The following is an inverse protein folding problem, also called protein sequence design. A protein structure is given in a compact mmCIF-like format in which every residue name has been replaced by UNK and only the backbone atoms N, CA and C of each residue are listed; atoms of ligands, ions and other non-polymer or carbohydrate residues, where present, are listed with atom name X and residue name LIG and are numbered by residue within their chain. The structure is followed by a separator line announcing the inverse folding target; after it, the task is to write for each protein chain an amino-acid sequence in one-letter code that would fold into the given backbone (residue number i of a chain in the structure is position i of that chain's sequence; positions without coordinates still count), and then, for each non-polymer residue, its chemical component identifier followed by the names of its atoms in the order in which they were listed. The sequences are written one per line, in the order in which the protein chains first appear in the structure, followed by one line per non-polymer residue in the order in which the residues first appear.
data_IF_397984631533
#
_entry.id   IF_397984631533
#
_cell.length_a   1.000
_cell.length_b   1.000
_cell.length_c   1.000
_cell.angle_alpha   90.00
_cell.angle_beta   90.00
_cell.angle_gamma   90.00
#
_symmetry.space_group_name_H-M   'P 1'
#
loop_
_entity.id
_entity.type
_entity.pdbx_description
1 polymer ?
#
# COMPACT_ATOMS: atom_id res chain seq x y z
N UNK A 1 8.54 39.57 -34.25
CA UNK A 1 8.06 38.57 -34.24
C UNK A 1 7.77 38.36 -32.98
N UNK A 2 6.28 38.80 -32.53
CA UNK A 2 5.53 38.74 -30.96
C UNK A 2 5.34 36.86 -31.11
N UNK A 3 6.62 36.60 -30.20
CA UNK A 3 6.44 34.97 -30.12
C UNK A 3 5.00 35.27 -28.94
N UNK A 4 4.01 34.08 -29.51
CA UNK A 4 2.92 34.01 -28.68
C UNK A 4 2.89 32.94 -27.32
N UNK A 5 3.45 34.12 -26.16
CA UNK A 5 3.34 33.45 -24.67
C UNK A 5 2.50 32.17 -24.04
N UNK A 6 2.98 31.16 -24.48
CA UNK A 6 2.21 29.99 -23.71
C UNK A 6 2.46 29.48 -22.60
N UNK A 7 1.14 30.45 -22.06
CA UNK A 7 1.28 29.86 -20.31
C UNK A 7 1.55 28.53 -19.57
N UNK A 8 0.97 27.95 -20.80
CA UNK A 8 1.99 26.15 -20.01
C UNK A 8 3.14 26.03 -20.52
N UNK A 9 4.14 26.72 -21.20
CA UNK A 9 5.19 26.47 -20.77
C UNK A 9 6.13 27.49 -19.87
N UNK A 10 5.48 27.97 -19.23
CA UNK A 10 5.82 28.42 -17.88
C UNK A 10 5.81 27.44 -16.88
N UNK A 11 4.37 26.87 -16.22
CA UNK A 11 3.98 26.18 -15.48
C UNK A 11 5.05 24.63 -15.89
N UNK A 12 5.15 24.93 -16.86
CA UNK A 12 6.55 23.57 -16.83
C UNK A 12 7.66 24.24 -16.62
N UNK A 13 7.87 25.39 -17.21
CA UNK A 13 9.25 25.92 -16.37
C UNK A 13 9.42 26.36 -14.81
N UNK A 14 8.53 26.35 -14.50
CA UNK A 14 8.48 26.28 -12.74
C UNK A 14 8.54 25.17 -11.83
N UNK A 15 7.40 24.25 -12.72
CA UNK A 15 7.27 22.54 -12.16
C UNK A 15 9.09 21.90 -12.47
N UNK A 16 9.66 22.03 -13.22
CA UNK A 16 10.85 21.84 -13.39
C UNK A 16 11.89 22.04 -12.60
N UNK A 17 12.00 23.62 -12.34
CA UNK A 17 12.50 24.34 -11.22
C UNK A 17 12.39 23.82 -10.13
N UNK A 18 11.19 23.40 -9.79
CA UNK A 18 10.87 22.90 -8.04
C UNK A 18 11.20 21.84 -7.91
N UNK A 19 11.20 20.76 -9.14
CA UNK A 19 11.60 19.58 -9.39
C UNK A 19 12.90 18.97 -9.14
N UNK A 20 13.83 19.73 -9.97
CA UNK A 20 15.18 19.54 -10.20
C UNK A 20 16.19 20.44 -9.29
N UNK A 21 16.05 21.92 -8.79
CA UNK A 21 16.14 22.78 -7.89
C UNK A 21 16.33 22.16 -6.56
N UNK A 22 14.56 22.50 -5.84
CA UNK A 22 14.32 22.20 -4.70
C UNK A 22 13.67 20.63 -4.42
N UNK A 23 14.11 19.82 -5.05
CA UNK A 23 13.71 18.15 -4.99
C UNK A 23 12.78 17.90 -4.83
N UNK A 24 11.43 18.93 -5.22
CA UNK A 24 10.49 18.57 -4.40
C UNK A 24 9.25 17.49 -4.67
N UNK A 25 8.80 16.41 -3.71
CA UNK A 25 8.85 14.90 -4.32
C UNK A 25 7.31 15.00 -5.23
N UNK A 26 6.18 16.11 -5.11
CA UNK A 26 5.30 16.37 -5.94
C UNK A 26 5.70 17.01 -7.09
N UNK A 27 6.74 17.94 -6.90
CA UNK A 27 6.74 18.11 -8.54
C UNK A 27 7.58 17.41 -9.40
N UNK A 28 8.38 16.56 -8.60
CA UNK A 28 8.98 15.40 -9.73
C UNK A 28 8.04 14.42 -10.21
N UNK A 29 7.18 13.97 -9.38
CA UNK A 29 5.95 13.22 -9.82
C UNK A 29 4.93 13.75 -10.54
N UNK A 30 4.86 15.05 -10.64
CA UNK A 30 4.14 15.70 -12.01
C UNK A 30 4.71 15.79 -13.33
N UNK A 31 6.37 16.08 -13.02
CA UNK A 31 7.11 15.98 -14.22
C UNK A 31 6.85 14.55 -14.88
N UNK A 32 7.37 13.18 -13.75
CA UNK A 32 7.15 11.95 -13.79
C UNK A 32 5.75 12.25 -15.24
N UNK A 33 4.91 11.76 -14.32
CA UNK A 33 3.27 11.81 -15.30
C UNK A 33 3.40 12.83 -16.70
N UNK A 34 4.04 13.74 -17.10
CA UNK A 34 3.90 14.30 -18.56
C UNK A 34 5.11 13.20 -18.96
N UNK A 35 6.41 12.87 -18.85
CA UNK A 35 7.44 12.27 -19.32
C UNK A 35 6.29 10.98 -19.74
N UNK A 36 5.83 10.29 -19.32
CA UNK A 36 4.60 9.12 -18.75
C UNK A 36 3.35 9.51 -19.76
N UNK A 37 3.39 10.47 -20.30
CA UNK A 37 1.95 10.91 -21.05
C UNK A 37 2.65 10.73 -22.53
N UNK A 38 3.89 10.98 -22.84
CA UNK A 38 4.80 10.70 -23.61
C UNK A 38 5.20 9.73 -24.17
N UNK A 39 4.70 9.24 -25.67
CA UNK A 39 5.01 7.44 -25.87
C UNK A 39 5.97 7.57 -26.52
N UNK A 40 6.69 5.94 -26.09
CA UNK A 40 8.04 5.43 -26.36
C UNK A 40 9.27 5.76 -24.94
N UNK A 41 10.11 4.30 -25.02
CA UNK A 41 11.22 3.61 -24.25
C UNK A 41 11.74 4.91 -23.94
N UNK A 42 12.15 6.13 -24.28
CA UNK A 42 12.73 7.00 -23.94
C UNK A 42 12.63 7.41 -22.90
N UNK A 43 11.11 8.00 -23.10
CA UNK A 43 9.98 8.68 -22.19
C UNK A 43 9.47 7.98 -20.88
N UNK A 44 9.37 6.63 -21.04
CA UNK A 44 9.47 5.35 -20.13
C UNK A 44 10.15 5.90 -18.80
N UNK A 45 11.65 5.14 -19.28
CA UNK A 45 13.02 5.18 -18.79
C UNK A 45 12.84 6.65 -17.64
N UNK A 46 12.68 7.53 -18.34
CA UNK A 46 12.68 8.93 -18.15
C UNK A 46 11.51 9.37 -16.85
N UNK A 47 10.33 8.91 -17.36
CA UNK A 47 9.33 8.84 -16.43
C UNK A 47 9.81 7.99 -14.82
N UNK A 48 10.33 6.48 -15.38
CA UNK A 48 10.79 5.75 -13.92
C UNK A 48 11.51 6.27 -13.07
N UNK A 49 12.40 7.19 -14.10
CA UNK A 49 13.18 7.92 -13.06
C UNK A 49 12.97 9.06 -11.89
N UNK A 50 12.33 9.77 -13.12
CA UNK A 50 11.61 10.82 -11.78
C UNK A 50 10.79 10.14 -10.65
N UNK A 51 9.78 8.95 -11.08
CA UNK A 51 8.72 8.67 -9.50
C UNK A 51 9.80 7.63 -8.76
N UNK A 52 10.91 7.12 -9.70
CA UNK A 52 11.81 6.73 -8.06
C UNK A 52 12.68 7.50 -7.76
N UNK A 53 12.78 9.01 -8.14
CA UNK A 53 13.77 10.53 -7.51
C UNK A 53 12.11 10.69 -5.89
N UNK A 54 11.02 10.96 -6.47
CA UNK A 54 9.90 11.35 -5.61
C UNK A 54 9.39 10.08 -4.46
N UNK A 55 9.51 8.60 -5.28
CA UNK A 55 9.30 8.39 -4.50
C UNK A 55 10.63 8.13 -2.92
N UNK A 56 11.71 8.03 -3.36
CA UNK A 56 12.94 8.26 -2.29
C UNK A 56 12.14 9.32 -1.38
N UNK A 57 11.68 10.58 -1.67
CA UNK A 57 11.75 11.89 -0.82
C UNK A 57 10.58 11.86 -0.45
N UNK A 58 9.82 9.76 -0.11
CA UNK A 58 8.35 9.50 0.61
C UNK A 58 7.22 10.40 -0.13
N UNK A 59 6.85 10.39 -1.23
CA UNK A 59 5.71 10.29 -1.51
C UNK A 59 4.86 9.24 -2.35
N UNK A 60 3.93 9.14 -1.50
CA UNK A 60 2.93 7.73 -1.59
C UNK A 60 2.42 7.40 -2.84
N UNK A 61 2.00 8.35 -3.58
CA UNK A 61 1.32 7.98 -5.14
C UNK A 61 3.16 7.41 -6.16
N UNK A 62 4.05 8.35 -6.04
CA UNK A 62 5.13 7.86 -6.47
C UNK A 62 5.61 6.78 -6.11
N UNK A 63 5.52 6.32 -4.91
CA UNK A 63 6.18 4.69 -4.73
C UNK A 63 5.03 3.66 -5.09
N UNK A 64 3.96 4.10 -4.71
CA UNK A 64 2.66 3.30 -6.00
C UNK A 64 2.92 3.35 -7.53
N UNK A 65 3.04 4.20 -8.36
CA UNK A 65 3.78 4.14 -9.21
C UNK A 65 5.04 3.72 -9.55
N UNK A 66 5.74 3.59 -9.02
CA UNK A 66 7.29 2.34 -9.01
C UNK A 66 6.84 0.66 -8.88
N UNK A 67 5.78 0.45 -8.06
CA UNK A 67 4.94 -0.47 -8.06
C UNK A 67 4.20 -1.39 -9.47
N UNK A 68 3.55 -0.09 -9.98
CA UNK A 68 3.20 -0.73 -11.06
C UNK A 68 4.07 -0.54 -12.35
N UNK A 69 5.23 0.37 -12.96
CA UNK A 69 6.28 0.47 -13.15
C UNK A 69 6.87 -1.13 -13.08
N UNK A 70 6.97 -1.73 -12.19
CA UNK A 70 8.20 -3.07 -12.17
C UNK A 70 7.04 -4.19 -12.58
N UNK A 71 5.86 -3.79 -11.43
CA UNK A 71 4.40 -4.84 -12.11
C UNK A 71 4.66 -5.20 -13.86
N UNK A 72 4.55 -3.98 -14.42
CA UNK A 72 4.35 -4.18 -15.97
C UNK A 72 5.45 -3.66 -16.72
N UNK A 73 6.35 -3.57 -16.53
CA UNK A 73 7.96 -3.77 -16.65
C UNK A 73 8.05 -2.05 -17.70
N UNK A 74 7.58 -1.20 -17.34
CA UNK A 74 7.20 0.27 -17.69
C UNK A 74 8.84 0.86 -17.31
N UNK A 75 9.65 1.26 -18.49
CA UNK A 75 10.64 1.88 -18.15
C UNK A 75 11.86 1.40 -17.37
N UNK A 76 11.49 0.07 -16.61
CA UNK A 76 12.28 -1.11 -16.24
C UNK A 76 12.30 -2.51 -16.67
N UNK A 77 13.17 -3.45 -15.81
CA UNK A 77 12.51 -4.85 -16.22
C UNK A 77 11.32 -5.12 -15.53
N UNK A 78 10.39 -6.02 -15.80
CA UNK A 78 9.47 -6.65 -15.21
C UNK A 78 9.87 -7.06 -13.47
N UNK A 79 9.45 -6.57 -12.27
CA UNK A 79 9.66 -7.88 -11.00
C UNK A 79 8.62 -7.54 -10.36
N UNK A 80 8.13 -8.38 -10.19
CA UNK A 80 7.08 -8.58 -9.04
C UNK A 80 7.50 -8.43 -7.73
N UNK A 81 8.29 -8.89 -7.43
CA UNK A 81 9.15 -9.03 -6.04
C UNK A 81 9.06 -7.76 -5.50
N UNK A 82 9.88 -7.08 -6.50
CA UNK A 82 9.85 -5.12 -6.52
C UNK A 82 8.77 -4.36 -6.86
N UNK A 83 7.88 -4.86 -7.30
CA UNK A 83 6.28 -4.28 -7.73
C UNK A 83 5.61 -4.02 -5.94
N UNK A 84 5.82 -5.46 -5.46
CA UNK A 84 5.02 -6.00 -4.14
C UNK A 84 5.89 -4.61 -3.12
N UNK A 85 7.19 -4.58 -2.83
CA UNK A 85 8.14 -4.10 -2.01
C UNK A 85 7.58 -2.45 -2.05
N UNK A 86 7.60 -2.11 -3.54
CA UNK A 86 7.16 -0.79 -3.88
C UNK A 86 5.47 -0.50 -3.45
N UNK A 87 4.58 -1.65 -3.06
CA UNK A 87 3.27 -1.02 -3.22
C UNK A 87 3.24 -1.26 -1.29
N UNK A 88 3.57 -1.80 -0.99
CA UNK A 88 4.13 -1.88 0.82
C UNK A 88 4.34 -0.61 1.34
N UNK A 89 5.45 -0.04 0.49
CA UNK A 89 6.36 0.99 0.65
C UNK A 89 5.16 2.51 0.54
N UNK A 90 4.27 2.35 -0.66
CA UNK A 90 3.18 3.02 -0.49
C UNK A 90 2.37 3.55 0.11
N UNK A 91 1.69 2.24 1.44
CA UNK A 91 1.09 2.16 1.69
C UNK A 91 1.35 2.17 3.12
N UNK A 92 2.59 2.15 3.59
CA UNK A 92 2.69 2.51 4.49
C UNK A 92 3.23 4.16 4.94
N UNK A 93 3.58 5.01 3.42
CA UNK A 93 4.07 6.38 3.39
C UNK A 93 2.62 7.00 3.47
N UNK A 94 1.16 6.25 3.23
CA UNK A 94 -0.48 6.90 3.36
C UNK A 94 -0.23 6.86 4.76
N UNK A 95 -0.37 6.10 5.64
CA UNK A 95 -0.59 5.90 6.64
C UNK A 95 0.36 6.41 7.44
N UNK A 96 1.86 6.57 7.60
CA UNK A 96 2.55 7.87 8.34
C UNK A 96 2.11 9.21 8.07
N UNK A 97 1.62 9.60 7.35
CA UNK A 97 0.89 11.11 6.68
C UNK A 97 -0.29 11.00 7.79
N UNK A 98 -1.19 10.28 7.97
CA UNK A 98 -2.26 10.36 8.46
C UNK A 98 -2.11 10.39 10.03
N UNK A 99 -0.89 9.43 10.92
CA UNK A 99 -0.91 9.27 11.90
C UNK A 99 -0.18 10.25 12.59
N UNK A 100 0.90 11.54 11.93
CA UNK A 100 1.46 12.48 12.27
C UNK A 100 0.55 13.50 12.74
N UNK A 101 -0.89 13.60 11.92
CA UNK A 101 -1.53 14.62 12.09
C UNK A 101 -2.63 14.16 13.12
N UNK A 102 -3.08 12.81 13.06
CA UNK A 102 -3.97 12.83 14.24
C UNK A 102 -3.13 12.53 15.69
N UNK A 103 -3.82 13.80 16.44
CA UNK A 103 -3.46 14.23 17.93
C UNK A 103 -4.18 12.63 18.75
N UNK A 104 -4.96 11.17 17.66
CA UNK A 104 -5.06 9.87 18.62
C UNK A 104 -4.60 9.26 18.02
N UNK A 105 -3.38 9.53 17.59
CA UNK A 105 -2.45 8.15 16.30
C UNK A 105 -2.37 7.69 17.84
N UNK A 106 -2.53 6.41 18.14
CA UNK A 106 -2.16 5.41 19.35
C UNK A 106 -0.31 5.25 18.90
N UNK A 107 0.03 5.30 20.59
CA UNK A 107 1.52 5.27 20.61
C UNK A 107 2.20 3.92 19.93
N UNK A 108 1.23 3.26 19.79
CA UNK A 108 1.63 1.86 19.29
C UNK A 108 1.45 2.10 17.66
N UNK A 109 0.68 2.69 16.71
CA UNK A 109 0.99 3.29 15.60
C UNK A 109 2.38 4.31 15.15
N UNK A 110 2.54 5.01 16.03
CA UNK A 110 4.02 5.45 16.04
C UNK A 110 5.12 4.50 16.22
N UNK A 111 5.50 3.40 16.98
CA UNK A 111 6.08 2.11 17.29
C UNK A 111 6.14 1.35 16.18
N UNK A 112 5.00 0.86 15.89
CA UNK A 112 5.02 0.64 13.97
C UNK A 112 5.47 1.04 13.27
N UNK A 113 5.49 2.69 13.07
CA UNK A 113 6.14 3.30 11.98
C UNK A 113 7.57 3.39 11.99
N UNK A 114 8.18 3.57 13.46
CA UNK A 114 9.57 3.41 13.49
C UNK A 114 10.33 2.07 13.46
N UNK A 115 9.63 1.15 13.61
CA UNK A 115 10.07 0.07 13.04
C UNK A 115 10.50 -0.70 11.65
N UNK A 116 9.51 0.02 10.97
CA UNK A 116 9.33 -0.25 9.54
C UNK A 116 10.66 1.05 8.62
N UNK A 117 11.00 1.79 9.63
CA UNK A 117 11.86 2.97 9.01
C UNK A 117 13.53 2.05 8.92
N UNK A 118 13.87 1.25 9.38
CA UNK A 118 15.08 0.89 9.56
C UNK A 118 15.11 -0.36 8.92
N UNK A 119 14.36 -1.18 8.83
CA UNK A 119 14.75 -2.67 8.22
C UNK A 119 14.13 -3.57 7.40
N UNK A 120 14.34 -3.54 6.27
CA UNK A 120 13.04 -3.90 4.94
C UNK A 120 12.80 -5.27 4.85
N UNK A 121 13.33 -5.97 6.07
CA UNK A 121 13.54 -7.29 5.98
C UNK A 121 12.61 -8.29 7.25
N UNK A 122 12.02 -6.95 8.37
CA UNK A 122 11.68 -7.37 9.15
C UNK A 122 10.15 -7.50 9.66
N UNK A 123 9.09 -6.64 8.62
CA UNK A 123 8.10 -6.33 8.43
C UNK A 123 7.21 -7.69 8.57
N UNK A 124 7.40 -9.06 9.06
CA UNK A 124 6.91 -10.17 8.50
C UNK A 124 6.51 -10.62 9.83
N UNK A 125 6.96 -10.55 11.28
CA UNK A 125 6.43 -11.00 12.25
C UNK A 125 5.28 -10.21 13.18
N UNK A 126 5.70 -9.07 12.98
CA UNK A 126 5.34 -7.97 14.03
C UNK A 126 3.78 -7.59 13.88
N UNK A 127 3.24 -8.15 12.19
CA UNK A 127 1.85 -7.69 11.57
C UNK A 127 1.27 -8.87 12.18
N UNK A 128 1.62 -9.78 12.71
CA UNK A 128 -0.06 -10.61 13.28
C UNK A 128 -0.18 -10.33 14.78
N UNK A 129 0.61 -9.77 15.70
CA UNK A 129 0.86 -9.60 16.57
C UNK A 129 -0.04 -8.21 16.86
N UNK A 130 0.04 -7.36 16.05
CA UNK A 130 -0.42 -5.95 16.26
C UNK A 130 -2.19 -5.62 15.90
N UNK A 131 -2.59 -6.85 15.50
CA UNK A 131 -3.84 -6.95 15.06
C UNK A 131 -4.76 -7.83 16.12
N UNK A 132 -4.28 -8.70 16.88
CA UNK A 132 -4.41 -8.98 18.22
C UNK A 132 -4.76 -7.98 19.18
N UNK A 133 -6.42 -7.23 18.88
CA UNK A 133 -6.80 -6.40 20.08
C UNK A 133 -6.87 -7.33 21.74
N UNK A 134 -6.06 -7.33 22.33
CA UNK A 134 -6.50 -8.48 23.87
C UNK A 134 -7.34 -8.12 23.89
N UNK A 135 -7.89 -6.47 24.44
CA UNK A 135 -8.80 -6.21 25.10
C UNK A 135 -10.08 -6.30 24.26
N UNK A 136 -10.13 -6.77 23.53
CA UNK A 136 -12.10 -6.71 22.65
C UNK A 136 -11.94 -8.58 22.30
N UNK A 137 -10.81 -9.29 21.74
CA UNK A 137 -11.26 -10.50 21.94
C UNK A 137 -10.96 -11.49 23.54
N UNK A 138 -10.90 -11.42 24.51
CA UNK A 138 -10.52 -12.54 25.59
C UNK A 138 -11.71 -12.57 25.84
N UNK A 139 -13.45 -12.00 25.34
CA UNK A 139 -14.14 -12.35 25.64
C UNK A 139 -15.25 -13.18 24.64
N UNK A 140 -14.57 -13.07 23.33
CA UNK A 140 -15.34 -13.68 22.33
C UNK A 140 -15.21 -14.74 21.62
N UNK A 141 -15.07 -15.56 21.57
CA UNK A 141 -15.34 -17.27 21.43
C UNK A 141 -15.03 -17.44 19.91
N UNK A 142 -14.84 -18.88 20.10
CA UNK A 142 -13.90 -19.18 18.29
C UNK A 142 -15.54 -19.27 17.54
N UNK A 143 -16.71 -19.91 18.25
CA UNK A 143 -18.09 -20.35 17.76
C UNK A 143 -18.30 -18.92 17.16
N UNK A 144 -18.62 -17.58 17.99
CA UNK A 144 -19.30 -16.32 18.21
C UNK A 144 -18.69 -16.18 16.35
N UNK A 145 -17.13 -15.93 16.82
CA UNK A 145 -16.71 -15.09 15.24
C UNK A 145 -17.02 -16.36 14.18
N UNK A 146 -16.78 -17.59 14.42
CA UNK A 146 -17.07 -18.68 13.15
C UNK A 146 -18.89 -18.05 12.73
N UNK A 147 -19.46 -18.12 13.70
CA UNK A 147 -21.34 -17.30 13.54
C UNK A 147 -21.17 -16.41 12.39
N UNK A 148 -20.53 -15.06 13.29
CA UNK A 148 -20.64 -14.06 12.72
C UNK A 148 -19.74 -14.10 10.90
N UNK A 149 -18.96 -14.59 10.83
CA UNK A 149 -18.40 -14.78 9.30
C UNK A 149 -19.45 -15.52 8.94
N UNK A 150 -19.88 -16.64 9.63
CA UNK A 150 -20.87 -17.17 8.11
C UNK A 150 -22.42 -16.24 7.72
N UNK A 151 -22.73 -15.60 8.71
CA UNK A 151 -23.55 -14.33 8.59
C UNK A 151 -22.81 -13.02 7.43
N UNK A 152 -22.04 -13.48 7.18
CA UNK A 152 -21.17 -12.19 6.17
C UNK A 152 -20.66 -10.93 6.97
N UNK A 153 -20.15 -10.78 8.29
CA UNK A 153 -19.16 -10.27 8.34
C UNK A 153 -17.88 -10.06 8.23
N UNK A 154 -17.80 -9.23 7.39
CA UNK A 154 -15.98 -8.99 6.73
C UNK A 154 -15.28 -9.09 8.12
N UNK A 155 -15.23 -8.34 8.65
CA UNK A 155 -13.90 -8.45 10.53
C UNK A 155 -13.78 -9.42 11.15
N UNK A 156 -15.31 -10.82 11.31
CA UNK A 156 -15.39 -12.22 11.83
C UNK A 156 -14.96 -12.54 10.41
N UNK A 157 -15.08 -12.65 9.31
CA UNK A 157 -14.21 -13.74 8.11
C UNK A 157 -12.62 -13.39 7.92
N UNK A 158 -12.19 -12.02 8.78
CA UNK A 158 -10.60 -12.07 8.53
C UNK A 158 -10.40 -12.50 9.84
N UNK A 159 -10.89 -12.15 11.14
CA UNK A 159 -10.44 -13.17 12.08
C UNK A 159 -10.09 -14.61 12.35
N UNK A 160 -11.38 -15.06 11.58
CA UNK A 160 -11.44 -16.52 10.97
C UNK A 160 -10.66 -17.20 10.38
N UNK A 161 -10.39 -16.59 9.27
CA UNK A 161 -9.41 -16.85 8.27
C UNK A 161 -7.53 -16.92 9.20
N UNK A 162 -7.40 -15.95 9.80
CA UNK A 162 -6.48 -15.77 10.73
C UNK A 162 -6.14 -16.75 11.79
N UNK A 163 -7.00 -17.35 12.62
CA UNK A 163 -7.08 -18.39 12.68
C UNK A 163 -7.14 -19.77 12.49
N UNK A 164 -7.30 -19.82 11.64
CA UNK A 164 -6.98 -21.30 10.54
C UNK A 164 -5.46 -20.80 10.26
N UNK A 165 -4.92 -19.51 9.68
CA UNK A 165 -3.38 -19.94 9.66
C UNK A 165 -2.71 -20.07 10.37
N UNK A 166 -2.71 -20.08 11.60
CA UNK A 166 -2.48 -20.10 12.78
C UNK A 166 -2.59 -21.26 13.65
N UNK A 167 -3.56 -21.99 13.14
CA UNK A 167 -4.16 -23.39 14.33
C UNK A 167 -4.74 -22.69 15.57
N UNK A 168 -5.06 -21.41 15.73
CA UNK A 168 -5.29 -21.02 16.79
C UNK A 168 -6.81 -21.22 17.33
N UNK A 169 -6.93 -20.81 18.52
CA UNK A 169 -8.11 -20.86 19.72
C UNK A 169 -9.24 -21.95 19.08
N UNK A 170 -8.44 -23.14 19.19
CA UNK A 170 -9.03 -24.73 19.18
C UNK A 170 -9.11 -24.84 17.52
N UNK A 171 -8.57 -24.67 16.69
CA UNK A 171 -8.99 -24.36 15.29
C UNK A 171 -7.45 -25.54 15.18
N UNK A 172 -7.29 -26.01 13.85
CA UNK A 172 -6.33 -26.67 13.76
C UNK A 172 -5.97 -25.92 12.47
N UNK A 173 -4.51 -25.81 12.00
CA UNK A 173 -3.90 -24.99 11.21
C UNK A 173 -4.63 -25.70 9.90
N UNK A 174 -5.11 -24.71 9.13
CA UNK A 174 -5.37 -25.16 7.57
C UNK A 174 -5.43 -23.40 6.65
N UNK A 175 -4.86 -23.59 5.82
CA UNK A 175 -4.56 -22.67 4.96
C UNK A 175 -5.57 -22.48 3.51
N UNK A 176 -6.18 -23.31 3.55
CA UNK A 176 -7.09 -23.47 2.24
C UNK A 176 -8.05 -22.75 3.07
N UNK A 177 -8.81 -23.23 4.41
CA UNK A 177 -10.02 -22.57 4.86
C UNK A 177 -9.05 -21.00 4.97
N UNK A 178 -8.01 -20.67 5.38
CA UNK A 178 -7.58 -19.18 5.78
C UNK A 178 -7.64 -18.70 4.19
N UNK A 179 -7.03 -18.62 3.17
CA UNK A 179 -7.30 -18.14 1.90
C UNK A 179 -8.60 -18.20 2.12
N UNK A 180 -10.11 -19.37 2.17
CA UNK A 180 -11.08 -18.94 1.70
C UNK A 180 -11.53 -17.56 2.07
N UNK A 181 -11.35 -17.48 3.90
CA UNK A 181 -12.27 -16.71 4.66
C UNK A 181 -11.44 -15.12 4.48
N UNK A 182 -10.08 -15.27 4.31
CA UNK A 182 -9.50 -13.61 3.98
C UNK A 182 -10.28 -13.29 2.62
N UNK A 183 -10.20 -13.91 1.63
CA UNK A 183 -10.76 -13.53 0.56
C UNK A 183 -12.40 -13.20 0.39
N UNK A 184 -13.17 -13.95 1.16
CA UNK A 184 -14.29 -13.31 1.69
C UNK A 184 -14.54 -11.93 2.36
N UNK A 185 -13.68 -11.94 3.14
CA UNK A 185 -13.52 -10.40 3.55
C UNK A 185 -13.16 -9.45 3.09
N UNK A 186 -11.91 -9.64 2.13
CA UNK A 186 -11.39 -8.75 1.35
C UNK A 186 -11.82 -8.19 -0.38
N UNK A 187 -13.21 -9.40 -0.51
CA UNK A 187 -13.64 -9.10 -2.01
C UNK A 187 -15.21 -8.11 -1.32
N UNK A 188 -15.67 -8.46 -0.02
CA UNK A 188 -16.11 -7.15 0.78
C UNK A 188 -15.39 -6.14 0.86
N UNK A 189 -14.55 -5.68 0.72
CA UNK A 189 -13.63 -4.50 0.88
C UNK A 189 -13.08 -4.46 1.88
N UNK A 190 -13.23 -5.34 2.72
CA UNK A 190 -12.43 -4.89 4.63
C UNK A 190 -10.81 -4.88 4.35
N UNK A 191 -10.17 -3.61 4.65
CA UNK A 191 -9.79 -3.39 4.84
C UNK A 191 -7.98 -4.26 5.24
N UNK A 192 -8.73 -4.97 6.65
CA UNK A 192 -7.46 -5.96 6.81
C UNK A 192 -8.00 -7.33 5.95
N UNK A 193 -8.85 -7.76 5.50
CA UNK A 193 -8.82 -8.68 4.70
C UNK A 193 -8.10 -8.68 3.33
N UNK A 194 -8.09 -7.82 2.66
CA UNK A 194 -7.21 -7.34 1.75
C UNK A 194 -5.79 -7.37 2.20
N UNK A 195 -5.27 -6.95 3.35
CA UNK A 195 -3.89 -6.88 3.88
C UNK A 195 -3.46 -8.05 4.12
N UNK A 196 -4.44 -8.90 4.72
CA UNK A 196 -4.33 -10.56 5.07
C UNK A 196 -4.25 -11.05 4.14
N UNK A 197 -4.68 -11.55 3.00
CA UNK A 197 -4.77 -11.75 2.08
C UNK A 197 -3.71 -11.98 1.24
N UNK A 198 -2.91 -10.31 1.33
CA UNK A 198 -1.62 -10.31 0.27
C UNK A 198 -0.79 -10.66 1.00
N UNK A 199 -0.66 -10.67 2.43
CA UNK A 199 0.55 -10.88 2.89
C UNK A 199 0.51 -13.03 3.06
N UNK A 200 -0.36 -13.48 2.87
CA UNK A 200 -1.04 -14.48 2.58
C UNK A 200 -0.31 -15.56 1.47
N UNK A 201 -0.72 -14.58 0.20
CA UNK A 201 -0.43 -15.04 -0.91
C UNK A 201 1.73 -14.58 -1.06
N UNK A 202 1.75 -13.50 -0.16
CA UNK A 202 3.29 -13.68 -0.34
C UNK A 202 4.09 -14.47 0.48
N UNK A 203 3.63 -15.08 1.20
CA UNK A 203 4.27 -16.05 1.92
C UNK A 203 4.18 -17.77 1.21
N UNK A 204 3.05 -17.67 0.26
CA UNK A 204 2.99 -18.95 -0.20
C UNK A 204 3.37 -18.84 -1.58
N UNK A 205 4.45 -17.29 -1.26
CA UNK A 205 5.30 -17.45 -3.22
C UNK A 205 4.15 -17.60 -4.12
N UNK A 206 2.97 -17.06 -4.05
CA UNK A 206 2.70 -17.10 -5.26
C UNK A 206 2.18 -15.16 -5.69
N UNK A 207 2.87 -15.16 -6.35
CA UNK A 207 3.98 -13.48 -6.58
C UNK A 207 2.57 -12.79 -7.15
N UNK A 208 1.73 -13.12 -8.64
CA UNK A 208 1.16 -12.50 -9.16
C UNK A 208 -0.35 -12.35 -8.28
N UNK A 209 -0.73 -13.00 -7.69
CA UNK A 209 -1.93 -12.54 -6.53
C UNK A 209 -1.53 -11.78 -5.61
N UNK A 210 -0.15 -12.11 -5.05
CA UNK A 210 0.22 -10.91 -3.80
C UNK A 210 0.46 -9.32 -4.64
N UNK A 211 0.74 -9.54 -5.63
CA UNK A 211 1.11 -8.32 -6.22
C UNK A 211 -0.73 -7.60 -6.37
N UNK A 212 -1.28 -8.10 -6.81
CA UNK A 212 -2.80 -7.89 -7.04
C UNK A 212 -3.37 -7.11 -6.14
N UNK A 213 -3.05 -8.30 -4.86
CA UNK A 213 -3.69 -7.48 -2.98
C UNK A 213 -3.31 -6.49 -2.92
N UNK A 214 -1.69 -6.51 -2.96
CA UNK A 214 -0.82 -4.91 -2.34
C UNK A 214 -1.12 -3.72 -3.12
N UNK A 215 -1.15 -4.17 -4.48
CA UNK A 215 -2.20 -2.85 -5.34
C UNK A 215 -3.42 -2.62 -4.97
N UNK A 216 -4.57 -3.38 -4.44
CA UNK A 216 -5.67 -2.36 -4.24
C UNK A 216 -5.72 -1.87 -2.58
N UNK A 217 -4.80 -2.79 -2.10
CA UNK A 217 -4.65 -2.26 -0.11
C UNK A 217 -3.85 -1.11 -0.93
N UNK A 218 -2.87 -0.69 -1.68
CA UNK A 218 -1.98 0.88 -1.45
C UNK A 218 -3.05 1.73 -2.38
N UNK A 219 -4.26 1.46 -2.93
CA UNK A 219 -4.60 2.42 -3.76
C UNK A 219 -5.93 2.53 -2.64
N UNK A 220 -6.48 1.46 -1.87
CA UNK A 220 -7.13 2.02 -0.57
C UNK A 220 -6.36 2.84 0.25
N UNK A 221 -5.62 2.56 1.06
CA UNK A 221 -4.52 3.56 1.93
C UNK A 221 -4.73 4.96 1.42
N UNK A 222 -3.59 4.63 0.01
CA UNK A 222 -3.85 6.61 -0.73
C UNK A 222 -5.06 7.22 -1.14
N UNK A 223 -6.16 6.77 -1.44
CA UNK A 223 -7.54 7.07 -1.44
C UNK A 223 -7.83 7.88 0.28
N UNK A 224 -7.88 7.02 0.85
CA UNK A 224 -8.44 7.56 2.32
C UNK A 224 -7.61 8.61 3.12
N UNK A 225 -6.27 8.10 2.57
CA UNK A 225 -5.29 9.93 3.38
C UNK A 225 -5.74 11.23 1.74
N UNK A 226 -6.09 11.04 0.80
CA UNK A 226 -7.08 12.01 0.39
C UNK A 226 -8.24 12.52 0.92
N UNK A 227 -8.89 11.20 1.31
CA UNK A 227 -10.42 12.17 1.52
C UNK A 227 -10.05 12.84 2.70
N UNK A 228 -8.93 12.36 3.74
CA UNK A 228 -8.05 13.23 4.70
C UNK A 228 -8.42 14.18 4.89
N UNK A 229 -6.60 14.70 3.92
CA UNK A 229 -6.82 15.49 3.95
C UNK A 229 -7.06 16.74 2.58
N UNK A 230 -8.05 16.00 1.56
CA UNK A 230 -8.56 16.78 0.41
C UNK A 230 -9.65 17.49 0.82
N UNK A 231 -10.20 17.54 2.25
CA UNK A 231 -11.78 17.98 2.50
C UNK A 231 -11.36 19.71 3.27
N UNK A 232 -9.90 20.09 2.61
CA UNK A 232 -10.09 20.96 3.03
C UNK A 232 -9.25 22.15 1.72
#
# INVERSE_FOLDING_TARGET
MNVAFDPKLIDHLELREKALKERDARALYQMAQIYASMKGKKNEKKAYELYKSSATHGYAKARFMMGLCNEKGIGVKQSLPMAITWYIRAEISAASDIADRSDTADEMDRERLHIFREEPGFATELDDAAYARPDVLESVTIEEIAFAAEQGDPYAQDCLGHNYCLGANGLEKDLEAAEYWHRKSAEQGCEAGIHHLAQFYKRAERCDEAVEWYRKYAELRIKQREAYFGGS
#
